data_IF_433236658916
#
_entry.id   IF_433236658916
#
_cell.length_a   1.000
_cell.length_b   1.000
_cell.length_c   1.000
_cell.angle_alpha   90.00
_cell.angle_beta   90.00
_cell.angle_gamma   90.00
#
_symmetry.space_group_name_H-M   'P 1'
#
loop_
_entity.id
_entity.type
_entity.pdbx_description
1 polymer ?
#
# COMPACT_ATOMS: atom_id res chain seq x y z
N UNK A 1 -26.62 3.88 -2.19
CA UNK A 1 -25.35 4.33 -2.10
C UNK A 1 -24.18 4.28 -1.29
N UNK A 2 -23.41 2.83 -1.26
CA UNK A 2 -22.26 2.72 -0.42
C UNK A 2 -21.56 3.90 -0.69
N UNK A 3 -21.42 4.80 1.05
CA UNK A 3 -19.88 5.66 0.76
C UNK A 3 -19.00 5.37 0.58
N UNK A 4 -18.37 5.73 -0.67
CA UNK A 4 -17.34 5.16 -1.48
C UNK A 4 -16.32 4.15 -0.84
N UNK A 5 -16.20 3.02 -0.81
CA UNK A 5 -16.55 2.29 0.57
C UNK A 5 -15.18 1.76 1.02
N UNK A 6 -14.85 1.39 2.53
CA UNK A 6 -13.95 0.82 2.88
C UNK A 6 -13.28 -0.55 2.52
N UNK A 7 -14.19 -1.14 1.81
CA UNK A 7 -14.18 -2.42 0.88
C UNK A 7 -14.42 -2.35 -0.14
N UNK A 8 -14.00 -3.76 -0.85
CA UNK A 8 -13.93 -3.78 -2.36
C UNK A 8 -13.13 -2.98 -2.93
N UNK A 9 -11.86 -2.61 -2.90
CA UNK A 9 -11.20 -1.92 -3.85
C UNK A 9 -10.05 -1.75 -4.52
N UNK A 10 -9.78 -1.41 -5.76
CA UNK A 10 -8.89 -2.52 -6.84
C UNK A 10 -7.61 -1.28 -6.79
N UNK A 11 -6.64 -1.62 -6.14
CA UNK A 11 -5.07 -1.12 -6.02
C UNK A 11 -3.88 -1.12 -7.16
N UNK A 12 -3.45 -0.33 -7.38
CA UNK A 12 -2.43 -0.34 -8.51
C UNK A 12 -1.15 -0.96 -6.97
N UNK A 13 -0.25 -1.39 -7.77
CA UNK A 13 1.20 -1.99 -7.02
C UNK A 13 1.69 -1.50 -8.46
N UNK A 14 2.62 -0.26 -7.87
CA UNK A 14 3.86 0.34 -9.06
C UNK A 14 5.09 -0.27 -8.08
N UNK A 15 5.92 -1.24 -8.75
CA UNK A 15 6.91 -2.09 -8.82
C UNK A 15 7.91 -0.94 -9.04
N UNK A 16 8.88 -0.62 -8.54
CA UNK A 16 10.20 -0.13 -9.24
C UNK A 16 11.00 -1.10 -9.61
N UNK A 17 10.76 -0.86 -11.15
CA UNK A 17 12.45 -1.38 -11.69
C UNK A 17 13.94 -0.75 -11.78
N UNK A 18 15.06 -1.99 -11.36
CA UNK A 18 16.23 -1.24 -11.14
C UNK A 18 16.72 -0.07 -11.71
N UNK A 19 18.09 0.34 -11.68
CA UNK A 19 18.71 1.37 -12.81
C UNK A 19 19.31 0.68 -14.02
N UNK A 20 19.75 1.83 -15.03
CA UNK A 20 19.82 1.03 -16.12
C UNK A 20 21.81 0.94 -15.65
N UNK A 21 22.38 0.86 -17.08
CA UNK A 21 24.19 0.80 -16.93
C UNK A 21 24.86 2.59 -16.19
N UNK A 22 24.07 3.59 -16.23
CA UNK A 22 24.01 5.12 -16.03
C UNK A 22 23.50 5.40 -14.68
N UNK A 23 22.63 4.21 -14.46
CA UNK A 23 21.78 4.76 -12.48
C UNK A 23 20.51 5.50 -12.91
N UNK A 24 20.18 5.65 -14.02
CA UNK A 24 19.15 6.36 -14.35
C UNK A 24 17.99 5.24 -14.19
N UNK A 25 16.71 5.23 -13.47
CA UNK A 25 15.96 4.36 -12.84
C UNK A 25 15.18 4.27 -14.20
N UNK A 26 14.94 2.65 -14.11
CA UNK A 26 13.92 2.07 -15.16
C UNK A 26 12.65 1.84 -15.32
N UNK A 27 11.54 2.30 -15.93
CA UNK A 27 10.02 2.02 -15.90
C UNK A 27 9.97 1.25 -14.74
N UNK A 28 8.74 1.38 -13.72
CA UNK A 28 8.17 0.31 -12.71
C UNK A 28 6.97 -0.39 -13.40
N UNK A 29 7.05 -1.70 -13.02
CA UNK A 29 6.30 -2.78 -13.54
C UNK A 29 4.55 -2.15 -12.45
N UNK A 30 3.40 -2.27 -13.12
CA UNK A 30 2.20 -2.17 -12.50
C UNK A 30 1.30 -3.31 -12.51
N UNK A 31 0.75 -3.66 -11.48
CA UNK A 31 -0.15 -4.69 -11.30
C UNK A 31 -1.36 -4.43 -10.37
N UNK A 32 -2.62 -4.82 -11.12
CA UNK A 32 -3.51 -4.45 -10.00
C UNK A 32 -4.03 -5.54 -8.44
N UNK A 33 -4.21 -5.23 -7.38
CA UNK A 33 -4.72 -6.12 -6.42
C UNK A 33 -6.17 -5.78 -5.77
N UNK A 34 -7.21 -6.49 -6.46
CA UNK A 34 -8.70 -6.14 -6.03
C UNK A 34 -9.12 -6.74 -4.81
N UNK A 35 -9.95 -6.58 -4.33
CA UNK A 35 -10.96 -6.81 -3.15
C UNK A 35 -10.83 -5.96 -1.87
N UNK A 36 -9.97 -5.03 -1.98
CA UNK A 36 -8.94 -4.44 -0.87
C UNK A 36 -9.46 -3.99 -0.09
N UNK A 37 -9.23 -3.77 1.43
CA UNK A 37 -9.78 -3.05 2.15
C UNK A 37 -9.34 -1.80 2.43
N UNK A 38 -9.58 -0.66 2.58
CA UNK A 38 -8.86 0.84 3.09
C UNK A 38 -8.95 1.22 4.68
N UNK A 39 -8.41 1.10 5.77
CA UNK A 39 -8.45 1.50 7.31
C UNK A 39 -7.23 2.84 7.53
N UNK A 40 -8.14 3.98 7.23
CA UNK A 40 -7.33 5.27 7.27
C UNK A 40 -6.59 5.26 9.03
N UNK A 41 -5.39 4.94 8.88
CA UNK A 41 -4.77 5.05 10.44
C UNK A 41 -4.94 6.88 10.56
N UNK A 42 -4.70 7.27 12.07
CA UNK A 42 -4.07 8.82 12.18
C UNK A 42 -2.95 9.28 11.77
N UNK A 43 -3.59 10.81 11.25
CA UNK A 43 -1.91 11.32 11.22
C UNK A 43 -1.09 11.84 12.29
N UNK A 44 -0.05 11.77 12.32
CA UNK A 44 1.00 12.61 13.51
C UNK A 44 1.72 13.80 12.57
N UNK A 45 1.43 14.90 12.94
CA UNK A 45 1.91 15.94 12.58
C UNK A 45 3.52 16.12 13.34
N UNK A 46 4.72 16.19 12.58
CA UNK A 46 5.78 16.51 13.60
C UNK A 46 5.96 18.15 12.94
N UNK A 47 6.44 18.71 14.19
CA UNK A 47 6.77 20.27 14.24
C UNK A 47 8.03 20.61 14.43
N UNK A 48 8.87 20.20 14.46
CA UNK A 48 10.39 20.06 14.83
C UNK A 48 11.05 20.27 13.95
N UNK A 49 10.54 20.48 12.34
CA UNK A 49 11.79 21.10 11.48
C UNK A 49 10.64 20.91 9.86
N UNK A 50 9.94 21.48 9.14
CA UNK A 50 9.35 22.05 8.35
C UNK A 50 7.73 20.64 8.60
N UNK A 51 6.52 21.53 8.24
CA UNK A 51 5.01 21.38 7.86
C UNK A 51 4.81 20.11 7.14
N UNK A 52 5.14 18.83 7.46
CA UNK A 52 5.36 17.56 7.49
C UNK A 52 4.44 16.38 7.92
N UNK A 53 3.43 16.74 6.97
CA UNK A 53 2.03 15.79 7.55
C UNK A 53 2.35 14.30 7.11
N UNK A 54 3.02 13.14 8.25
CA UNK A 54 2.88 12.05 7.82
C UNK A 54 0.83 11.15 7.68
N UNK A 55 0.67 11.00 6.38
CA UNK A 55 -0.71 10.14 6.92
C UNK A 55 -0.33 8.59 6.72
N UNK A 56 -1.27 8.00 7.10
CA UNK A 56 -0.83 6.43 7.49
C UNK A 56 -2.00 5.60 7.12
N UNK A 57 -2.17 4.37 6.25
CA UNK A 57 -3.56 3.72 5.74
C UNK A 57 -3.35 2.53 5.82
N UNK A 58 -3.79 1.59 6.71
CA UNK A 58 -3.39 0.00 6.58
C UNK A 58 -4.24 -0.78 5.42
N UNK A 59 -4.16 -1.44 4.58
CA UNK A 59 -4.51 -2.53 3.99
C UNK A 59 -4.86 -3.64 3.91
N UNK A 60 -5.97 -3.99 4.13
CA UNK A 60 -6.17 -5.57 3.79
C UNK A 60 -6.35 -6.14 2.75
N UNK A 61 -5.86 -7.11 2.10
CA UNK A 61 -5.97 -8.04 1.10
C UNK A 61 -6.16 -9.43 0.98
N UNK A 62 -6.04 -10.26 0.18
CA UNK A 62 -6.07 -11.89 0.25
C UNK A 62 -4.22 -11.99 0.51
N UNK A 63 -4.20 -13.50 1.06
CA UNK A 63 -3.00 -13.66 1.39
C UNK A 63 -1.97 -14.03 0.44
N UNK A 64 -2.49 -13.90 -0.70
CA UNK A 64 -1.71 -14.07 -1.97
C UNK A 64 -1.28 -12.86 -2.71
N UNK A 65 -1.54 -11.86 -2.12
CA UNK A 65 -1.28 -10.41 -2.74
C UNK A 65 0.14 -10.23 -2.60
N UNK A 66 0.87 -9.84 -4.44
CA UNK A 66 1.78 -9.88 -4.98
C UNK A 66 1.77 -8.31 -4.29
N UNK A 67 2.67 -8.17 -3.15
CA UNK A 67 3.32 -6.57 -2.81
C UNK A 67 4.53 -7.02 -2.59
N UNK A 68 5.91 -5.99 -2.30
CA UNK A 68 6.69 -6.11 -1.22
C UNK A 68 6.80 -4.66 -0.86
N UNK A 69 7.60 -4.55 -0.07
CA UNK A 69 8.12 -3.71 1.07
C UNK A 69 8.67 -1.90 -0.01
N UNK A 70 9.25 -2.49 -1.09
CA UNK A 70 9.58 -1.83 -1.96
C UNK A 70 8.61 -1.32 -3.01
N UNK A 71 7.92 -1.63 -2.86
CA UNK A 71 6.66 -1.26 -4.16
C UNK A 71 5.74 0.11 -3.67
N UNK A 72 5.16 1.10 -4.56
CA UNK A 72 4.39 2.17 -4.25
C UNK A 72 2.98 1.29 -4.69
N UNK A 73 1.93 2.05 -3.25
CA UNK A 73 0.47 1.56 -4.12
C UNK A 73 -0.03 2.99 -4.30
N UNK A 74 -1.10 2.78 -5.43
CA UNK A 74 -1.55 3.81 -5.95
C UNK A 74 -2.95 3.30 -5.73
N UNK A 75 -4.08 4.52 -5.17
CA UNK A 75 -5.18 4.33 -4.91
C UNK A 75 -6.05 4.89 -5.45
N UNK A 76 -7.18 4.89 -5.61
CA UNK A 76 -8.10 4.83 -6.68
C UNK A 76 -8.36 6.44 -6.94
N UNK A 77 -7.91 7.25 -6.06
CA UNK A 77 -7.74 8.57 -6.44
C UNK A 77 -6.75 9.14 -6.97
N UNK A 78 -5.53 8.31 -7.27
CA UNK A 78 -4.64 8.00 -7.78
C UNK A 78 -3.51 8.96 -6.56
N UNK A 79 -3.66 8.82 -5.82
CA UNK A 79 -3.12 9.07 -4.56
C UNK A 79 -1.65 8.31 -4.56
N UNK A 80 -0.37 8.27 -4.45
CA UNK A 80 0.55 7.39 -3.97
C UNK A 80 0.88 7.46 -2.77
N UNK A 81 1.56 5.96 -2.49
CA UNK A 81 1.92 5.83 -0.73
C UNK A 81 3.08 4.84 -1.04
N UNK A 82 3.83 4.97 -0.06
CA UNK A 82 5.12 4.10 0.48
C UNK A 82 4.31 2.80 1.41
N UNK A 83 4.76 1.50 0.64
CA UNK A 83 4.64 0.39 1.40
C UNK A 83 5.55 0.13 2.75
N UNK A 84 4.77 0.38 3.44
CA UNK A 84 6.12 0.61 5.19
C UNK A 84 6.09 -0.76 5.98
N UNK A 85 7.22 -1.07 6.36
CA UNK A 85 7.60 -2.49 6.57
C UNK A 85 7.07 -3.15 5.76
N UNK A 86 7.24 -4.61 5.72
CA UNK A 86 6.86 -5.83 4.80
C UNK A 86 5.42 -6.65 4.88
N UNK A 87 4.82 -6.15 4.07
CA UNK A 87 3.66 -7.19 4.05
C UNK A 87 3.38 -8.35 5.03
N UNK A 88 2.35 -7.88 6.06
CA UNK A 88 2.65 -9.10 6.94
C UNK A 88 0.99 -10.27 6.66
N UNK A 89 2.01 -11.40 6.33
CA UNK A 89 0.14 -12.50 5.88
C UNK A 89 0.06 -13.68 7.17
N UNK A 90 -1.55 -13.78 7.18
CA UNK A 90 -1.72 -14.47 8.27
C UNK A 90 -2.51 -15.38 7.71
N UNK A 91 -2.85 -16.77 7.91
CA UNK A 91 -3.05 -17.24 7.50
C UNK A 91 -4.11 -17.83 8.33
N UNK A 92 -5.42 -18.49 7.65
CA UNK A 92 -6.01 -19.62 9.11
C UNK A 92 -5.89 -20.79 9.50
N UNK A 93 -5.63 -20.81 10.63
CA UNK A 93 -5.64 -22.82 11.11
C UNK A 93 -6.85 -23.51 11.15
N UNK A 94 -7.67 -22.64 10.45
CA UNK A 94 -9.44 -23.45 11.07
C UNK A 94 -10.02 -23.55 9.44
N UNK A 95 -9.20 -22.91 8.09
CA UNK A 95 -9.72 -22.64 7.06
C UNK A 95 -8.75 -22.48 6.01
N UNK A 96 -8.61 -24.52 5.60
CA UNK A 96 -7.49 -23.97 4.61
C UNK A 96 -7.60 -22.82 3.32
N UNK A 97 -6.67 -22.48 2.78
CA UNK A 97 -6.33 -21.35 2.08
C UNK A 97 -7.53 -20.07 2.29
N UNK A 98 -7.65 -19.96 3.24
CA UNK A 98 -8.14 -18.53 4.06
C UNK A 98 -7.02 -17.88 5.12
N UNK A 99 -6.87 -16.73 4.61
CA UNK A 99 -6.27 -15.42 5.63
C UNK A 99 -6.10 -14.09 5.14
N UNK A 100 -5.82 -13.32 5.50
CA UNK A 100 -5.24 -11.92 5.31
C UNK A 100 -3.62 -11.58 5.17
N UNK A 101 -3.53 -10.92 4.07
CA UNK A 101 -2.32 -9.99 3.73
C UNK A 101 -2.76 -8.40 4.40
N UNK A 102 -2.08 -8.01 5.61
CA UNK A 102 -1.62 -6.76 6.09
C UNK A 102 -1.03 -5.87 5.24
N UNK A 103 -1.15 -4.87 5.15
CA UNK A 103 0.02 -3.67 4.24
C UNK A 103 -0.05 -2.42 5.20
N UNK A 104 0.70 -1.88 5.35
CA UNK A 104 0.73 -0.67 5.91
C UNK A 104 1.69 0.14 4.92
N UNK A 105 0.51 0.84 5.14
CA UNK A 105 1.18 2.18 4.23
C UNK A 105 1.63 3.78 4.61
N UNK A 106 2.32 4.53 4.19
CA UNK A 106 2.83 5.83 4.83
C UNK A 106 2.77 6.63 3.26
N UNK A 107 2.37 8.25 3.41
CA UNK A 107 2.23 9.05 2.55
C UNK A 107 3.01 10.41 2.96
N UNK A 108 4.25 11.12 3.18
CA UNK A 108 4.29 12.37 3.42
C UNK A 108 4.00 13.48 2.09
N UNK A 109 2.90 13.95 3.41
CA UNK A 109 2.56 15.94 2.19
C UNK A 109 3.29 16.83 3.09
N UNK A 110 3.69 17.76 2.01
CA UNK A 110 4.27 19.25 2.73
C UNK A 110 4.14 20.01 1.48
#
# INVERSE_FOLDING_TARGET
>A
MIPEGLAGQVLTVSRPAGTNRYGDPLPPTEHEIPGCVLAPGGSTEDTDSADQVTARMTVYTGPEADVLATDRIVLPDGTHWAVTGGPQRYLSPFVPGSGVCVINLERVTG
#
